data_IF_770409745858
#
_entry.id   IF_770409745858
#
_cell.length_a   1.000
_cell.length_b   1.000
_cell.length_c   1.000
_cell.angle_alpha   90.00
_cell.angle_beta   90.00
_cell.angle_gamma   90.00
#
_symmetry.space_group_name_H-M   'P 1'
#
loop_
_entity.id
_entity.type
_entity.pdbx_description
1 polymer ?
#
# COMPACT_ATOMS: atom_id res chain seq x y z
N UNK A 1 41.57 5.79 -44.27
CA UNK A 1 40.42 7.34 -44.01
C UNK A 1 39.15 6.61 -43.15
N UNK A 2 38.58 5.35 -43.17
CA UNK A 2 37.94 5.16 -41.50
C UNK A 2 38.10 5.24 -40.74
N UNK A 3 38.95 4.41 -40.05
CA UNK A 3 39.76 4.51 -38.79
C UNK A 3 39.92 5.88 -37.47
N UNK A 4 39.86 7.01 -38.58
CA UNK A 4 40.25 8.10 -37.73
C UNK A 4 38.48 8.75 -37.77
N UNK A 5 37.47 8.62 -38.00
CA UNK A 5 36.10 8.67 -38.30
C UNK A 5 35.45 8.11 -37.13
N UNK A 6 36.29 6.83 -37.05
CA UNK A 6 35.62 5.70 -35.60
C UNK A 6 36.20 6.51 -34.41
N UNK A 7 37.88 6.95 -34.69
CA UNK A 7 38.08 7.03 -33.37
C UNK A 7 37.49 8.64 -32.81
N UNK A 8 36.66 9.46 -33.91
CA UNK A 8 36.12 10.67 -33.12
C UNK A 8 34.69 10.30 -32.88
N UNK A 9 34.27 9.53 -33.64
CA UNK A 9 32.76 8.87 -33.05
C UNK A 9 32.55 8.18 -31.75
N UNK A 10 33.58 7.69 -31.36
CA UNK A 10 34.04 7.25 -30.24
C UNK A 10 34.42 8.22 -28.40
N UNK A 11 34.86 9.31 -29.40
CA UNK A 11 35.59 10.00 -28.55
C UNK A 11 34.21 11.17 -28.57
N UNK A 12 33.11 11.83 -29.71
CA UNK A 12 32.35 12.32 -29.37
C UNK A 12 31.30 11.77 -28.68
N UNK A 13 31.22 10.37 -28.46
CA UNK A 13 30.40 9.60 -27.56
C UNK A 13 30.66 9.40 -26.73
N UNK A 14 31.96 9.58 -25.98
CA UNK A 14 32.82 9.73 -24.72
C UNK A 14 31.94 11.07 -24.14
N UNK A 15 32.37 11.93 -24.55
CA UNK A 15 32.08 13.52 -24.53
C UNK A 15 30.91 13.90 -24.40
N UNK A 16 29.96 13.78 -25.25
CA UNK A 16 28.21 13.59 -25.03
C UNK A 16 27.93 12.34 -23.53
N UNK A 17 28.65 11.13 -23.47
CA UNK A 17 28.53 10.63 -22.02
C UNK A 17 28.64 11.20 -21.09
N UNK A 18 29.86 12.02 -21.39
CA UNK A 18 30.76 13.27 -20.02
C UNK A 18 29.73 13.95 -19.77
N UNK A 19 29.00 14.94 -20.93
CA UNK A 19 28.06 15.75 -20.83
C UNK A 19 26.74 15.56 -20.73
N UNK A 20 26.20 14.20 -20.80
CA UNK A 20 25.02 13.67 -20.26
C UNK A 20 24.95 13.60 -18.52
N UNK A 21 26.43 13.48 -18.21
CA UNK A 21 26.43 13.24 -16.73
C UNK A 21 26.52 14.82 -16.12
N UNK A 22 26.82 15.43 -16.59
CA UNK A 22 26.48 17.38 -16.29
C UNK A 22 25.29 17.61 -16.71
N UNK A 23 24.43 17.76 -17.43
CA UNK A 23 23.21 18.28 -17.75
C UNK A 23 22.15 17.76 -16.98
N UNK A 24 22.33 16.59 -16.50
CA UNK A 24 21.17 15.52 -16.22
C UNK A 24 21.52 15.83 -14.34
N UNK A 25 20.06 15.69 -13.63
CA UNK A 25 20.24 15.89 -12.24
C UNK A 25 21.08 15.00 -11.65
N UNK A 26 22.10 15.04 -11.01
CA UNK A 26 22.90 14.14 -10.09
C UNK A 26 21.91 13.07 -9.62
N UNK A 27 22.80 11.64 -9.25
CA UNK A 27 22.44 10.96 -8.99
C UNK A 27 21.88 11.02 -7.49
N UNK A 28 21.98 11.76 -6.49
CA UNK A 28 21.30 12.26 -5.56
C UNK A 28 20.18 13.27 -5.70
N UNK A 29 20.04 14.35 -6.91
CA UNK A 29 19.14 15.12 -7.18
C UNK A 29 17.99 13.99 -8.07
N UNK A 30 18.66 12.91 -8.66
CA UNK A 30 17.43 12.09 -9.65
C UNK A 30 16.69 11.14 -8.23
N UNK A 31 17.86 10.76 -7.09
CA UNK A 31 16.89 9.99 -5.95
C UNK A 31 16.34 10.75 -4.98
N UNK A 32 17.27 12.14 -5.32
CA UNK A 32 16.27 13.21 -4.06
C UNK A 32 14.63 13.40 -4.97
N UNK A 33 14.59 13.32 -6.58
CA UNK A 33 13.50 13.41 -7.59
C UNK A 33 12.45 12.32 -7.29
N UNK A 34 12.59 11.17 -7.53
CA UNK A 34 12.45 9.81 -6.84
C UNK A 34 11.69 9.46 -5.56
N UNK A 35 12.49 9.92 -4.75
CA UNK A 35 12.46 10.27 -3.27
C UNK A 35 11.02 11.27 -3.47
N UNK A 36 10.82 12.77 -3.95
CA UNK A 36 10.32 13.03 -3.86
C UNK A 36 8.76 12.77 -4.65
N UNK A 37 8.83 12.00 -5.65
CA UNK A 37 7.69 11.53 -6.38
C UNK A 37 7.44 10.00 -5.43
N UNK A 38 8.37 9.32 -5.17
CA UNK A 38 7.96 8.50 -4.20
C UNK A 38 7.76 8.84 -2.68
N UNK A 39 6.32 8.93 -2.87
CA UNK A 39 5.70 9.38 -1.62
C UNK A 39 6.00 10.31 -0.41
N UNK A 40 5.07 11.49 -0.18
CA UNK A 40 5.24 12.49 0.68
C UNK A 40 4.65 12.52 2.10
N UNK A 41 5.52 10.79 2.30
CA UNK A 41 5.91 10.27 3.55
C UNK A 41 6.67 11.01 4.68
N UNK A 42 7.14 10.62 5.90
CA UNK A 42 7.31 11.79 7.17
C UNK A 42 8.40 11.62 7.29
N UNK A 43 9.65 12.33 7.98
CA UNK A 43 11.11 12.00 8.18
C UNK A 43 11.17 12.63 9.55
N UNK A 44 10.69 11.48 10.62
CA UNK A 44 10.58 11.42 11.92
C UNK A 44 12.34 11.44 12.60
N UNK A 45 12.46 12.36 13.33
CA UNK A 45 13.59 12.47 14.29
C UNK A 45 13.85 11.47 15.44
N UNK A 46 14.47 11.09 15.94
CA UNK A 46 14.97 10.90 17.51
C UNK A 46 14.65 8.96 17.46
N UNK A 47 14.41 8.72 18.22
CA UNK A 47 13.41 7.28 18.67
C UNK A 47 12.36 6.94 17.98
N UNK A 48 11.44 8.11 17.21
CA UNK A 48 9.92 7.65 16.70
C UNK A 48 10.77 7.07 14.97
N UNK A 49 11.94 7.36 14.58
CA UNK A 49 12.53 6.76 13.63
C UNK A 49 13.09 5.59 13.76
N UNK A 50 13.78 5.75 14.65
CA UNK A 50 13.97 4.06 15.26
C UNK A 50 12.77 3.26 15.54
N UNK A 51 11.90 3.62 16.38
CA UNK A 51 10.44 2.69 16.27
C UNK A 51 10.23 2.11 14.93
N UNK A 52 9.89 3.37 14.00
CA UNK A 52 9.71 2.88 12.44
C UNK A 52 10.49 1.98 11.66
N UNK A 53 12.13 2.38 12.05
CA UNK A 53 13.10 1.24 11.27
C UNK A 53 12.69 -0.26 12.04
N UNK A 54 12.27 0.03 13.39
CA UNK A 54 12.21 -1.70 13.92
C UNK A 54 10.90 -2.22 13.20
N UNK A 55 9.63 -1.60 13.12
CA UNK A 55 8.64 -2.12 12.82
C UNK A 55 8.67 -2.51 11.24
N UNK A 56 9.19 -1.50 10.59
CA UNK A 56 9.09 -1.76 8.92
C UNK A 56 10.20 -2.82 9.21
N UNK A 57 11.41 -3.45 9.59
CA UNK A 57 12.56 -4.08 9.91
C UNK A 57 11.58 -5.27 9.79
N UNK A 58 11.02 -5.77 11.00
CA UNK A 58 10.05 -6.28 11.56
C UNK A 58 9.06 -7.20 10.70
N UNK A 59 8.31 -6.06 10.20
CA UNK A 59 7.43 -6.70 9.16
C UNK A 59 8.09 -7.17 7.86
N UNK A 60 9.64 -6.59 7.68
CA UNK A 60 10.06 -7.74 6.31
C UNK A 60 11.00 -9.10 6.73
N UNK A 61 11.10 -8.84 7.74
CA UNK A 61 11.81 -10.48 8.63
C UNK A 61 10.52 -10.97 8.38
N UNK A 62 9.23 -10.80 9.39
CA UNK A 62 8.04 -11.46 9.10
C UNK A 62 8.33 -11.99 7.67
N UNK A 63 7.76 -11.09 6.67
CA UNK A 63 7.51 -11.64 5.54
C UNK A 63 8.39 -12.59 4.71
N UNK A 64 9.71 -12.47 5.61
CA UNK A 64 10.65 -13.38 4.49
C UNK A 64 10.77 -14.25 5.22
N UNK A 65 10.35 -14.55 7.01
CA UNK A 65 10.36 -15.83 7.65
C UNK A 65 9.09 -16.53 6.77
N UNK A 66 7.99 -15.92 6.59
CA UNK A 66 6.80 -17.06 6.08
C UNK A 66 6.70 -17.51 4.48
N UNK A 67 7.61 -16.50 3.71
CA UNK A 67 8.32 -17.29 2.33
C UNK A 67 9.18 -18.21 2.51
N UNK A 68 9.99 -18.43 3.64
CA UNK A 68 10.77 -19.12 3.50
C UNK A 68 10.21 -20.70 4.52
N UNK A 69 11.61 -21.87 3.99
CA UNK A 69 11.42 -22.95 4.33
C UNK A 69 11.59 -23.17 6.30
N UNK A 70 11.81 -22.39 6.73
CA UNK A 70 12.07 -22.18 7.93
C UNK A 70 11.06 -22.91 9.07
N UNK A 71 9.87 -22.08 8.69
CA UNK A 71 9.07 -22.07 9.99
C UNK A 71 8.35 -23.88 10.09
N UNK A 72 8.61 -24.63 9.24
CA UNK A 72 8.16 -25.79 9.14
C UNK A 72 9.49 -26.89 9.21
N UNK A 73 10.62 -26.51 8.86
CA UNK A 73 12.05 -27.00 9.46
C UNK A 73 12.21 -26.83 10.97
N UNK A 74 11.92 -26.07 11.16
CA UNK A 74 11.59 -25.24 12.83
C UNK A 74 10.96 -25.45 13.87
N UNK A 75 9.81 -25.91 13.42
CA UNK A 75 8.12 -26.54 13.68
C UNK A 75 7.80 -25.29 14.43
N UNK A 76 8.46 -23.63 14.52
CA UNK A 76 8.09 -22.54 15.14
C UNK A 76 7.57 -21.97 14.43
N UNK A 77 6.48 -20.96 14.79
CA UNK A 77 6.02 -19.52 14.12
C UNK A 77 5.23 -20.19 12.43
N UNK A 78 4.92 -21.45 12.75
CA UNK A 78 3.79 -21.47 11.04
C UNK A 78 2.45 -20.82 11.31
N UNK A 79 2.31 -20.25 10.34
CA UNK A 79 1.15 -19.69 10.11
C UNK A 79 0.25 -19.98 8.96
N UNK A 80 -0.91 -20.05 9.31
CA UNK A 80 -2.03 -20.55 8.24
C UNK A 80 -2.41 -19.15 7.08
N UNK A 81 -2.36 -19.04 6.11
CA UNK A 81 -2.67 -17.93 5.55
C UNK A 81 -3.59 -16.81 5.73
N UNK A 82 -4.51 -17.52 6.62
CA UNK A 82 -5.45 -16.22 7.43
C UNK A 82 -4.41 -15.38 8.40
N UNK A 83 -4.20 -16.25 9.51
CA UNK A 83 -3.51 -15.58 10.13
C UNK A 83 -1.96 -14.70 9.38
N UNK A 84 -1.64 -15.36 8.56
CA UNK A 84 -0.61 -14.58 7.77
C UNK A 84 -0.85 -13.28 6.92
N UNK A 85 -1.70 -13.06 6.41
CA UNK A 85 -2.49 -11.84 5.89
C UNK A 85 -3.02 -11.28 6.85
N UNK A 86 -3.33 -11.43 8.27
CA UNK A 86 -4.21 -10.64 9.06
C UNK A 86 -2.78 -9.82 9.98
N UNK A 87 -1.44 -10.57 10.28
CA UNK A 87 -0.37 -9.72 10.49
C UNK A 87 0.46 -8.85 9.71
N UNK A 88 0.59 -9.12 8.35
CA UNK A 88 0.37 -8.28 7.31
C UNK A 88 0.12 -7.40 7.10
N UNK A 89 -1.46 -7.55 7.15
CA UNK A 89 -2.30 -6.40 7.18
C UNK A 89 -2.23 -5.09 8.05
N UNK A 90 -2.17 -5.87 8.78
CA UNK A 90 -1.83 -5.05 10.92
C UNK A 90 -0.30 -4.22 10.64
N UNK A 91 0.75 -4.75 10.02
CA UNK A 91 1.89 -3.87 9.74
C UNK A 91 1.57 -2.49 8.79
N UNK A 92 1.52 -3.22 8.03
CA UNK A 92 0.90 -2.07 6.78
C UNK A 92 -0.28 -1.08 6.98
N UNK A 93 -0.88 -1.27 7.86
CA UNK A 93 -2.29 0.01 8.56
C UNK A 93 -1.06 0.82 9.62
N UNK A 94 -0.81 -0.29 9.99
CA UNK A 94 0.30 0.80 11.18
C UNK A 94 1.37 2.06 10.77
N UNK A 95 1.62 1.34 9.42
CA UNK A 95 3.23 2.05 8.91
C UNK A 95 2.28 3.01 8.02
N UNK A 96 1.06 2.94 7.43
CA UNK A 96 0.28 3.93 6.63
C UNK A 96 0.15 4.97 7.55
N UNK A 97 -0.61 4.77 8.58
CA UNK A 97 -0.54 6.21 9.66
C UNK A 97 0.60 6.45 9.80
N UNK A 98 1.70 5.54 10.58
CA UNK A 98 2.75 6.59 11.22
C UNK A 98 3.58 7.08 10.29
N UNK A 99 4.03 6.32 9.24
CA UNK A 99 5.23 7.35 8.12
C UNK A 99 4.49 7.93 6.80
N UNK A 100 3.03 7.52 6.61
CA UNK A 100 2.29 8.56 5.91
C UNK A 100 1.40 9.71 6.00
N UNK A 101 1.96 10.82 6.03
CA UNK A 101 0.58 12.10 6.63
C UNK A 101 -0.27 12.51 5.96
N UNK A 102 -1.46 12.89 6.41
CA UNK A 102 -2.91 13.13 5.45
C UNK A 102 -2.81 14.10 4.85
N UNK A 103 -2.73 13.96 3.66
CA UNK A 103 -2.68 15.24 2.52
C UNK A 103 -3.93 16.03 2.48
N UNK A 104 -3.56 17.41 2.76
CA UNK A 104 -4.72 18.02 2.67
C UNK A 104 -5.15 18.96 1.54
N UNK A 105 -4.89 18.91 0.36
CA UNK A 105 -5.82 19.62 -0.97
C UNK A 105 -7.11 19.48 -0.69
N UNK A 106 -8.09 20.70 -1.17
CA UNK A 106 -9.37 20.82 -0.84
C UNK A 106 -9.90 19.21 -1.20
N UNK A 107 -9.41 18.73 -2.20
CA UNK A 107 -10.33 17.36 -2.78
C UNK A 107 -10.00 16.26 -1.63
N UNK A 108 -8.63 16.59 -1.11
CA UNK A 108 -8.12 15.02 -0.17
C UNK A 108 -9.12 15.24 0.92
N UNK A 109 -9.05 16.82 1.27
CA UNK A 109 -10.06 17.46 2.66
C UNK A 109 -11.76 16.53 2.57
N UNK A 110 -12.06 16.74 1.34
CA UNK A 110 -13.48 16.34 1.08
C UNK A 110 -13.69 15.34 1.14
N UNK A 111 -12.77 14.31 0.67
CA UNK A 111 -12.49 13.00 0.67
C UNK A 111 -12.50 12.15 1.96
N UNK A 112 -11.81 12.71 2.50
CA UNK A 112 -11.34 12.64 3.85
C UNK A 112 -12.38 12.47 5.17
N UNK A 113 -13.19 13.77 4.70
CA UNK A 113 -14.34 13.64 5.85
C UNK A 113 -15.60 13.36 5.42
N UNK A 114 -15.81 13.58 4.04
CA UNK A 114 -17.20 12.81 3.26
C UNK A 114 -17.49 11.68 3.32
N UNK A 115 -16.18 10.95 3.15
CA UNK A 115 -16.43 9.26 2.91
C UNK A 115 -16.91 8.22 4.29
N UNK A 116 -15.58 8.63 4.97
CA UNK A 116 -16.43 8.55 6.44
C UNK A 116 -17.90 8.82 6.60
N UNK A 117 -18.51 10.14 6.35
CA UNK A 117 -19.19 10.27 7.04
C UNK A 117 -20.73 9.61 6.28
N UNK A 118 -20.25 9.52 4.75
CA UNK A 118 -21.48 8.93 4.11
C UNK A 118 -21.29 7.71 4.21
N UNK A 119 -19.98 6.95 4.99
CA UNK A 119 -20.05 5.62 5.25
C UNK A 119 -20.69 5.32 6.94
N UNK A 120 -20.43 6.28 7.58
CA UNK A 120 -21.39 6.49 8.60
C UNK A 120 -23.12 5.96 8.26
N UNK A 121 -23.51 6.99 7.83
CA UNK A 121 -25.22 7.10 7.73
C UNK A 121 -25.28 5.78 6.87
N UNK A 122 -24.62 5.45 5.95
CA UNK A 122 -25.05 3.80 5.16
C UNK A 122 -24.44 3.18 5.94
N UNK A 123 -23.71 2.58 7.09
CA UNK A 123 -23.95 1.46 7.22
C UNK A 123 -24.93 1.68 9.02
N UNK A 124 -25.48 3.24 9.27
CA UNK A 124 -26.63 2.79 10.73
C UNK A 124 -27.72 2.92 9.62
N UNK A 125 -27.99 3.63 8.45
CA UNK A 125 -29.19 2.62 7.62
C UNK A 125 -29.19 1.70 7.14
N UNK A 126 -28.15 0.88 7.01
CA UNK A 126 -27.93 -0.72 6.04
C UNK A 126 -27.92 -1.67 7.77
N UNK A 127 -28.23 -1.04 8.89
CA UNK A 127 -28.25 -2.40 9.94
C UNK A 127 -29.40 -2.83 10.09
N UNK A 128 -29.51 -4.13 10.33
CA UNK A 128 -30.87 -4.51 11.00
C UNK A 128 -31.39 -4.28 12.02
N UNK A 129 -32.72 -4.51 12.02
CA UNK A 129 -33.29 -3.97 13.07
C UNK A 129 -33.00 -4.19 14.47
N UNK A 130 -32.34 -4.11 15.74
CA UNK A 130 -32.23 -4.59 16.99
C UNK A 130 -30.61 -4.44 17.17
N UNK A 131 -29.75 -3.79 15.71
CA UNK A 131 -28.45 -3.91 16.19
C UNK A 131 -27.96 -2.57 16.54
N UNK A 132 -27.73 -2.42 17.45
CA UNK A 132 -27.16 -1.18 18.37
C UNK A 132 -26.31 -0.56 17.22
N UNK A 133 -26.26 1.06 16.82
CA UNK A 133 -25.67 1.33 15.99
C UNK A 133 -24.84 2.82 16.19
N UNK A 134 -25.79 3.13 17.84
CA UNK A 134 -25.06 4.52 18.17
C UNK A 134 -23.58 4.59 18.07
N UNK A 135 -22.46 3.42 18.19
CA UNK A 135 -20.99 3.32 18.22
C UNK A 135 -20.45 3.72 16.94
N UNK A 136 -21.44 3.53 15.87
CA UNK A 136 -20.75 3.76 14.58
C UNK A 136 -20.51 4.96 14.07
N UNK A 137 -20.85 6.63 14.57
CA UNK A 137 -20.87 7.71 14.21
C UNK A 137 -19.37 8.15 14.86
N UNK A 138 -19.09 7.40 15.96
CA UNK A 138 -17.90 7.18 16.67
C UNK A 138 -16.67 7.07 15.69
N UNK A 139 -16.40 5.76 15.22
CA UNK A 139 -15.74 5.48 14.00
C UNK A 139 -15.27 6.65 13.11
N UNK A 140 -16.37 6.69 12.49
CA UNK A 140 -16.63 8.41 11.21
C UNK A 140 -16.05 9.21 11.66
N UNK A 141 -16.46 10.00 12.95
CA UNK A 141 -15.50 10.85 13.40
C UNK A 141 -14.23 10.64 13.92
N UNK A 142 -13.81 10.10 14.64
CA UNK A 142 -12.15 9.74 14.79
C UNK A 142 -11.64 10.05 13.35
N UNK A 143 -12.31 8.84 12.07
CA UNK A 143 -11.07 8.85 10.90
C UNK A 143 -11.77 10.27 10.61
N UNK A 144 -12.77 10.96 10.51
CA UNK A 144 -12.57 12.12 9.61
C UNK A 144 -12.55 13.44 10.84
N UNK A 145 -12.24 13.90 12.01
CA UNK A 145 -11.25 14.46 12.86
C UNK A 145 -10.21 13.86 13.00
N UNK A 146 -9.24 12.97 12.32
CA UNK A 146 -7.60 12.71 12.33
C UNK A 146 -7.87 13.54 11.04
N UNK A 147 -8.40 13.50 10.16
CA UNK A 147 -7.97 14.19 8.50
C UNK A 147 -8.07 16.03 9.03
N UNK A 148 -9.22 16.78 9.96
CA UNK A 148 -9.48 18.22 10.10
C UNK A 148 -8.39 18.33 11.11
N UNK A 149 -7.81 17.71 12.44
CA UNK A 149 -7.03 18.04 13.39
C UNK A 149 -5.49 18.35 12.35
N UNK A 150 -5.00 17.96 11.03
CA UNK A 150 -4.25 17.74 10.37
C UNK A 150 -2.94 16.53 10.92
N UNK A 151 -1.88 16.39 9.65
CA UNK A 151 -1.27 16.08 9.80
C UNK A 151 0.35 16.28 9.56
N UNK A 152 1.08 16.65 10.87
CA UNK A 152 2.45 17.34 10.44
C UNK A 152 3.58 16.00 9.95
N UNK A 153 4.38 16.56 9.08
CA UNK A 153 5.07 15.44 8.35
C UNK A 153 6.48 15.21 9.34
N UNK A 154 7.00 16.19 10.32
CA UNK A 154 8.23 15.82 11.27
C UNK A 154 7.86 15.34 12.66
N UNK A 155 6.50 15.20 12.83
CA UNK A 155 6.04 14.23 13.93
C UNK A 155 4.56 13.11 13.99
N UNK A 156 4.58 12.53 14.49
CA UNK A 156 3.56 11.50 14.38
C UNK A 156 2.66 12.12 15.43
N UNK A 157 1.17 12.70 15.13
CA UNK A 157 0.29 13.11 16.71
C UNK A 157 -0.09 12.25 17.34
N UNK A 158 -0.89 12.13 18.40
CA UNK A 158 -1.41 10.85 18.88
C UNK A 158 -2.60 10.51 18.67
N UNK A 159 -3.37 11.35 17.67
CA UNK A 159 -4.92 10.80 17.12
C UNK A 159 -4.11 9.76 16.10
N UNK A 160 -2.89 10.65 15.37
CA UNK A 160 -2.69 9.48 14.47
C UNK A 160 -2.36 7.75 15.20
N UNK A 161 -1.41 8.13 16.07
CA UNK A 161 -0.60 6.66 17.24
C UNK A 161 -1.66 5.93 17.38
N UNK A 162 -3.32 6.48 17.58
CA UNK A 162 -4.51 5.84 17.77
C UNK A 162 -5.16 5.27 16.89
N UNK A 163 -5.17 5.90 15.96
CA UNK A 163 -5.64 5.38 14.40
C UNK A 163 -4.59 4.08 13.73
N UNK A 164 -3.51 4.24 14.45
CA UNK A 164 -2.20 3.45 13.91
C UNK A 164 -2.68 1.73 14.48
N UNK A 165 -2.84 2.41 16.05
CA UNK A 165 -2.90 0.82 16.66
C UNK A 165 -4.18 0.17 17.01
N UNK A 166 -5.28 0.94 16.68
CA UNK A 166 -7.01 0.53 16.95
C UNK A 166 -6.47 -0.32 15.11
N UNK A 167 -6.03 0.57 14.36
CA UNK A 167 -6.26 -0.28 12.39
C UNK A 167 -5.76 -1.45 12.63
N UNK A 168 -4.08 -1.28 13.25
CA UNK A 168 -3.33 -2.28 13.50
C UNK A 168 -4.25 -4.11 14.88
N UNK A 169 -4.72 -3.40 15.52
CA UNK A 169 -5.77 -4.25 16.33
C UNK A 169 -7.19 -4.73 15.74
N UNK A 170 -7.80 -3.96 14.47
CA UNK A 170 -8.53 -4.29 13.45
C UNK A 170 -8.40 -5.05 12.11
N UNK A 171 -7.03 -5.17 12.52
CA UNK A 171 -6.42 -6.41 11.11
C UNK A 171 -6.18 -7.34 12.25
N UNK A 172 -5.63 -7.17 13.40
CA UNK A 172 -4.72 -8.51 14.06
C UNK A 172 -6.17 -9.32 14.95
N UNK A 173 -7.23 -8.82 14.66
CA UNK A 173 -8.77 -9.31 15.52
C UNK A 173 -8.95 -10.69 14.22
N UNK A 174 -8.96 -10.80 13.55
CA UNK A 174 -9.13 -12.53 12.82
C UNK A 174 -8.07 -13.29 13.24
N UNK A 175 -6.82 -12.95 13.52
CA UNK A 175 -6.00 -13.85 13.97
C UNK A 175 -5.65 -14.41 15.40
N UNK A 176 -6.30 -13.39 16.23
CA UNK A 176 -6.64 -13.24 17.76
C UNK A 176 -7.52 -13.99 17.94
N UNK A 177 -8.78 -14.02 17.52
CA UNK A 177 -10.05 -14.03 17.36
C UNK A 177 -10.81 -15.40 16.56
N UNK A 178 -9.68 -15.91 15.75
CA UNK A 178 -9.71 -16.48 14.56
C UNK A 178 -10.63 -17.80 15.05
N UNK A 179 -10.73 -18.98 16.41
CA UNK A 179 -11.22 -19.71 16.99
C UNK A 179 -12.79 -19.49 17.13
N UNK A 180 -12.98 -18.14 17.71
CA UNK A 180 -14.41 -17.69 18.27
C UNK A 180 -14.86 -17.69 16.82
N UNK A 181 -14.47 -16.56 15.98
CA UNK A 181 -14.58 -16.94 14.55
C UNK A 181 -14.67 -17.67 13.96
N UNK A 182 -14.72 -18.81 13.45
CA UNK A 182 -14.50 -20.28 13.40
C UNK A 182 -16.02 -21.33 13.28
N UNK A 183 -16.24 -20.46 14.74
CA UNK A 183 -17.24 -21.12 15.39
C UNK A 183 -18.55 -20.48 15.11
N UNK A 184 -18.85 -19.53 14.82
CA UNK A 184 -19.86 -18.66 14.25
C UNK A 184 -19.84 -18.26 13.29
N UNK A 185 -19.56 -19.38 11.97
CA UNK A 185 -19.27 -18.71 10.48
C UNK A 185 -21.11 -18.04 10.23
N UNK A 186 -20.88 -16.90 9.38
CA UNK A 186 -22.64 -16.34 8.89
C UNK A 186 -23.10 -15.54 10.40
N UNK A 187 -22.57 -15.76 11.34
CA UNK A 187 -23.64 -15.16 12.68
C UNK A 187 -22.41 -14.43 13.32
N UNK A 188 -22.27 -13.10 12.68
CA UNK A 188 -20.93 -11.98 13.61
C UNK A 188 -21.88 -11.74 15.00
N UNK A 189 -20.87 -11.74 15.89
CA UNK A 189 -21.87 -10.86 16.79
C UNK A 189 -21.05 -9.39 17.09
N UNK A 190 -21.40 -8.34 18.22
CA UNK A 190 -21.33 -7.34 18.05
C UNK A 190 -19.65 -6.72 17.99
N UNK A 191 -18.48 -7.64 18.30
CA UNK A 191 -17.30 -7.04 18.25
C UNK A 191 -17.26 -7.41 17.53
N UNK A 192 -17.33 -8.44 16.53
CA UNK A 192 -17.36 -8.53 14.56
C UNK A 192 -17.76 -6.88 13.63
N UNK A 193 -18.87 -6.82 14.43
CA UNK A 193 -19.36 -5.49 14.16
C UNK A 193 -18.56 -4.49 14.26
N UNK A 194 -18.21 -4.09 15.31
CA UNK A 194 -17.51 -3.16 15.43
C UNK A 194 -16.08 -2.93 15.02
N UNK A 195 -14.75 -4.23 14.57
CA UNK A 195 -14.08 -4.38 14.34
C UNK A 195 -13.70 -3.88 12.91
N UNK A 196 -15.13 -4.10 12.52
CA UNK A 196 -15.13 -4.33 11.00
C UNK A 196 -15.75 -3.08 10.62
N UNK A 197 -16.07 -2.49 10.94
CA UNK A 197 -16.73 -0.94 10.57
C UNK A 197 -15.59 -0.09 11.06
N UNK A 198 -14.36 -0.30 12.19
CA UNK A 198 -13.41 0.59 12.67
C UNK A 198 -12.76 0.32 10.75
N UNK A 199 -12.15 -1.07 10.86
CA UNK A 199 -11.12 -1.66 9.92
C UNK A 199 -11.80 -0.77 8.88
N UNK A 200 -12.67 -0.86 8.18
CA UNK A 200 -13.21 -0.88 6.78
C UNK A 200 -12.80 1.09 6.72
N UNK A 201 -13.28 1.31 7.67
CA UNK A 201 -13.15 3.18 7.79
C UNK A 201 -11.43 3.36 7.80
N UNK A 202 -10.71 3.02 9.05
CA UNK A 202 -9.60 3.21 8.98
C UNK A 202 -8.62 2.45 7.70
N UNK A 203 -9.22 1.76 7.27
CA UNK A 203 -8.40 0.90 5.89
C UNK A 203 -8.29 1.85 4.51
N UNK A 204 -9.51 2.90 4.43
CA UNK A 204 -9.82 3.80 2.91
C UNK A 204 -8.91 4.82 3.70
N UNK A 205 -8.96 5.33 4.61
CA UNK A 205 -8.23 6.31 5.15
C UNK A 205 -6.98 5.89 5.14
N UNK A 206 -6.37 5.18 5.39
CA UNK A 206 -4.91 4.46 5.23
C UNK A 206 -4.55 4.27 3.71
N UNK A 207 -5.60 3.69 3.30
CA UNK A 207 -5.77 3.99 1.58
C UNK A 207 -5.41 5.38 0.72
N UNK A 208 -6.32 5.97 1.11
CA UNK A 208 -6.08 7.59 1.00
C UNK A 208 -5.02 8.24 1.24
N UNK A 209 -3.77 8.04 2.05
CA UNK A 209 -2.97 8.23 2.43
C UNK A 209 -1.73 7.77 1.87
N UNK A 210 -1.52 6.35 1.54
CA UNK A 210 -0.22 5.97 1.56
C UNK A 210 -0.68 5.71 -0.51
N UNK A 211 -1.60 5.45 -0.74
CA UNK A 211 -1.95 5.32 -2.54
C UNK A 211 -2.67 6.63 -3.20
N UNK A 212 -3.52 7.59 -2.12
CA UNK A 212 -3.91 8.87 -3.29
C UNK A 212 -5.78 8.35 -3.20
N UNK A 213 -5.96 9.41 -3.45
CA UNK A 213 -7.67 9.66 -3.88
C UNK A 213 -8.19 8.44 -4.17
N UNK A 214 -7.46 8.11 -5.46
CA UNK A 214 -7.99 6.86 -6.36
C UNK A 214 -8.92 6.14 -6.39
N UNK A 215 -7.64 5.06 -5.15
CA UNK A 215 -8.60 3.26 -4.78
C UNK A 215 -9.17 3.76 -3.46
N UNK A 216 -9.10 4.72 -2.70
CA UNK A 216 -10.78 5.22 -1.65
C UNK A 216 -12.15 5.53 -2.20
N UNK A 217 -11.99 6.18 -3.39
CA UNK A 217 -13.26 6.25 -4.22
C UNK A 217 -13.27 5.20 -5.18
N UNK A 218 -12.93 4.54 -5.45
CA UNK A 218 -13.30 3.23 -6.32
C UNK A 218 -13.75 2.62 -5.33
N UNK A 219 -12.99 2.13 -4.21
CA UNK A 219 -13.34 1.41 -2.99
C UNK A 219 -15.10 1.67 -2.83
N UNK A 220 -14.62 3.20 -2.32
CA UNK A 220 -15.97 3.56 -1.76
C UNK A 220 -17.17 3.82 -2.58
N UNK A 221 -17.02 3.65 -4.00
CA UNK A 221 -18.45 3.81 -4.97
C UNK A 221 -18.80 1.91 -4.81
N UNK A 222 -17.79 1.24 -4.72
CA UNK A 222 -18.34 -0.12 -4.67
C UNK A 222 -18.57 -0.53 -3.69
N UNK A 223 -18.72 -0.19 -2.52
CA UNK A 223 -19.41 -0.04 -0.59
C UNK A 223 -20.95 0.16 -1.29
N UNK A 224 -20.80 1.35 -1.57
CA UNK A 224 -22.20 2.32 -1.63
C UNK A 224 -22.81 1.65 -2.44
N UNK A 225 -22.43 0.92 -3.38
CA UNK A 225 -22.95 0.11 -4.79
C UNK A 225 -23.55 -1.33 -4.10
N UNK A 226 -22.92 -1.63 -2.80
CA UNK A 226 -23.60 -2.74 -2.01
C UNK A 226 -25.03 -2.91 -1.14
N UNK A 227 -25.49 -1.34 -0.94
CA UNK A 227 -26.00 -1.01 -0.08
C UNK A 227 -27.06 -0.78 -0.33
N UNK A 228 -26.94 0.24 -1.94
CA UNK A 228 -28.18 0.94 -3.03
C UNK A 228 -28.47 0.19 -4.16
N UNK A 229 -27.61 -1.57 -4.17
CA UNK A 229 -28.51 -2.06 -5.02
C UNK A 229 -29.92 -1.91 -5.66
N UNK A 230 -30.80 -1.33 -4.66
CA UNK A 230 -32.05 -1.35 -4.95
C UNK A 230 -32.70 -0.16 -6.16
N UNK A 231 -31.79 0.43 -5.85
CA UNK A 231 -32.30 2.13 -6.53
C UNK A 231 -31.42 2.23 -7.82
N UNK A 232 -31.17 0.87 -7.49
CA UNK A 232 -30.15 1.13 -9.08
C UNK A 232 -31.26 0.71 -10.85
N UNK A 233 -30.41 1.54 -12.24
CA UNK A 233 -31.34 1.09 -12.96
C UNK A 233 -31.10 -0.27 -13.15
N UNK A 234 -32.02 -1.12 -14.01
CA UNK A 234 -32.81 -2.51 -13.85
C UNK A 234 -31.41 -3.56 -14.22
N UNK A 235 -30.58 -3.21 -15.35
CA UNK A 235 -29.14 -3.84 -15.44
C UNK A 235 -27.97 -4.16 -14.64
N UNK A 236 -27.83 -3.18 -13.63
CA UNK A 236 -27.10 -3.36 -12.11
C UNK A 236 -28.08 -3.34 -11.04
N UNK A 237 -29.29 -3.15 -11.00
CA UNK A 237 -29.82 -3.73 -9.69
C UNK A 237 -30.16 -4.55 -9.63
N UNK A 238 -29.74 -5.01 -7.78
CA UNK A 238 -29.86 -6.62 -6.67
C UNK A 238 -30.67 -6.08 -5.40
N UNK A 239 -31.03 -6.80 -4.85
CA UNK A 239 -31.81 -6.73 -3.36
C UNK A 239 -30.96 -5.97 -2.54
N UNK A 240 -30.00 -5.59 -2.80
CA UNK A 240 -28.94 -4.58 -1.63
C UNK A 240 -28.36 -5.39 -0.42
N UNK A 241 -27.62 -5.65 0.26
CA UNK A 241 -26.87 -5.89 1.06
C UNK A 241 -26.85 -5.29 2.28
N UNK A 242 -27.34 -6.11 3.72
CA UNK A 242 -27.14 -4.92 4.81
C UNK A 242 -25.98 -5.19 5.29
N UNK A 243 -25.93 -4.47 6.70
CA UNK A 243 -24.50 -4.38 7.79
C UNK A 243 -24.06 -5.90 7.44
N UNK A 244 -24.67 -6.79 8.36
CA UNK A 244 -24.15 -7.94 8.56
C UNK A 244 -23.63 -8.87 7.38
N UNK A 245 -24.04 -8.64 6.08
CA UNK A 245 -23.87 -8.91 5.11
C UNK A 245 -22.48 -8.39 4.74
N UNK A 246 -22.35 -6.97 4.64
CA UNK A 246 -21.09 -6.61 4.25
C UNK A 246 -20.12 -7.01 5.39
N UNK A 247 -20.37 -6.58 6.79
CA UNK A 247 -19.38 -6.89 7.81
C UNK A 247 -18.87 -8.54 7.63
N UNK A 248 -19.63 -9.50 7.45
CA UNK A 248 -19.45 -10.85 7.46
C UNK A 248 -18.48 -10.39 5.99
N UNK A 249 -18.80 -10.42 4.82
CA UNK A 249 -18.03 -10.50 3.26
C UNK A 249 -16.94 -9.41 3.50
N UNK A 250 -17.03 -8.53 4.13
CA UNK A 250 -15.72 -7.70 3.46
C UNK A 250 -14.44 -7.64 4.77
N UNK A 251 -14.47 -8.44 6.09
CA UNK A 251 -13.85 -8.26 6.87
C UNK A 251 -14.02 -9.56 7.90
N UNK A 252 -14.80 -10.71 7.80
CA UNK A 252 -14.72 -11.58 8.59
C UNK A 252 -14.12 -12.76 7.81
N UNK A 253 -14.98 -13.38 6.47
CA UNK A 253 -13.92 -13.87 5.49
C UNK A 253 -13.04 -13.64 5.10
N UNK A 254 -12.83 -14.84 4.30
CA UNK A 254 -11.46 -14.57 3.03
C UNK A 254 -11.59 -14.08 1.53
N UNK A 255 -12.82 -13.64 1.32
CA UNK A 255 -13.49 -13.09 0.04
C UNK A 255 -13.25 -11.17 -0.03
N UNK A 256 -13.12 -10.39 1.10
CA UNK A 256 -13.39 -9.11 0.79
C UNK A 256 -11.67 -8.85 1.44
N UNK A 257 -11.24 -7.98 1.99
CA UNK A 257 -10.19 -7.77 2.47
C UNK A 257 -9.23 -8.69 2.58
N UNK A 258 -9.06 -9.49 3.33
CA UNK A 258 -8.24 -10.57 3.63
C UNK A 258 -8.32 -11.42 2.56
N UNK A 259 -9.30 -11.22 1.54
CA UNK A 259 -8.85 -12.42 0.04
C UNK A 259 -7.76 -12.48 -0.98
N UNK A 260 -7.89 -12.70 -1.60
CA UNK A 260 -6.76 -13.34 -2.90
C UNK A 260 -6.21 -11.80 -2.95
N UNK A 261 -6.37 -10.40 -2.93
CA UNK A 261 -5.85 -9.53 -3.22
C UNK A 261 -4.22 -9.23 -2.31
N UNK A 262 -5.14 -9.09 -1.06
CA UNK A 262 -4.17 -9.50 0.37
C UNK A 262 -3.26 -10.66 0.16
N UNK A 263 -3.57 -11.82 -0.15
CA UNK A 263 -2.47 -12.89 -0.45
C UNK A 263 -2.03 -13.04 -1.76
N UNK A 264 -2.00 -12.06 -2.68
CA UNK A 264 -1.13 -11.71 -3.40
C UNK A 264 0.09 -11.26 -2.96
N UNK A 265 -0.33 -9.88 -2.21
CA UNK A 265 0.50 -9.13 -1.67
C UNK A 265 1.21 -10.29 -0.87
N UNK A 266 0.90 -10.64 0.54
CA UNK A 266 1.87 -11.43 1.49
C UNK A 266 2.96 -12.26 0.81
N UNK A 267 2.44 -13.35 -0.50
CA UNK A 267 2.83 -14.45 -0.81
C UNK A 267 4.38 -13.55 -2.22
N UNK A 268 3.69 -13.20 -2.87
CA UNK A 268 4.49 -12.46 -4.00
C UNK A 268 5.05 -11.70 -4.09
N UNK A 269 4.15 -10.15 -3.89
CA UNK A 269 4.24 -9.03 -4.15
C UNK A 269 5.99 -8.25 -3.33
N UNK A 270 6.04 -8.95 -1.86
CA UNK A 270 6.56 -8.32 -0.87
C UNK A 270 8.36 -8.88 -1.51
N UNK A 271 8.52 -10.52 -1.65
CA UNK A 271 9.42 -10.56 -2.25
C UNK A 271 10.32 -9.84 -3.42
N UNK A 272 9.43 -9.39 -4.71
CA UNK A 272 9.96 -8.77 -5.51
C UNK A 272 10.06 -7.41 -5.43
N UNK A 273 9.52 -6.89 -4.23
CA UNK A 273 10.18 -5.54 -4.20
C UNK A 273 11.40 -5.51 -3.04
N UNK A 274 11.58 -6.57 -2.30
CA UNK A 274 12.35 -6.56 -1.05
C UNK A 274 13.69 -7.10 -2.18
N UNK A 275 13.84 -7.78 -3.03
CA UNK A 275 14.62 -8.26 -4.20
C UNK A 275 14.74 -7.08 -5.04
N UNK A 276 13.94 -6.74 -5.35
CA UNK A 276 13.96 -5.55 -5.98
C UNK A 276 15.13 -4.53 -6.02
N UNK A 277 14.56 -4.01 -4.54
CA UNK A 277 15.64 -2.80 -3.57
C UNK A 277 16.60 -3.38 -3.51
N UNK A 278 17.00 -4.74 -2.82
CA UNK A 278 18.42 -5.15 -2.54
C UNK A 278 18.93 -5.22 -3.86
N UNK A 279 18.68 -5.32 -5.29
CA UNK A 279 19.39 -5.53 -6.20
C UNK A 279 19.90 -4.27 -6.96
N UNK A 280 18.73 -3.10 -6.65
CA UNK A 280 18.77 -1.91 -6.66
C UNK A 280 20.53 -1.15 -5.99
N UNK A 281 20.15 -1.06 -4.87
CA UNK A 281 21.42 -1.17 -4.09
C UNK A 281 22.74 -1.67 -3.74
N UNK A 282 22.55 -3.07 -4.75
CA UNK A 282 23.58 -3.68 -5.39
C UNK A 282 24.34 -2.98 -6.13
N UNK A 283 23.85 -2.22 -7.06
CA UNK A 283 24.80 -1.60 -8.07
C UNK A 283 24.00 -2.43 -9.65
N UNK A 284 22.76 -2.54 -9.20
CA UNK A 284 22.56 -3.61 -10.99
C UNK A 284 21.86 -2.52 -11.46
N UNK A 285 21.24 -1.43 -11.49
CA UNK A 285 21.19 -0.14 -12.42
C UNK A 285 22.21 0.33 -13.18
N UNK A 286 23.48 0.61 -12.92
CA UNK A 286 24.80 0.45 -13.78
C UNK A 286 25.34 -0.68 -14.18
N UNK A 287 24.38 -2.18 -13.94
CA UNK A 287 25.07 -3.26 -14.47
C UNK A 287 24.49 -3.30 -15.50
N UNK A 288 23.11 -3.25 -15.64
CA UNK A 288 22.26 -2.83 -16.99
C UNK A 288 22.31 -1.93 -18.32
N UNK A 289 22.81 -0.68 -17.41
CA UNK A 289 23.23 0.15 -18.61
C UNK A 289 24.09 -0.57 -19.07
N UNK A 290 25.73 -0.92 -18.77
CA UNK A 290 26.49 -1.44 -19.27
C UNK A 290 26.16 -2.37 -20.20
N UNK A 291 25.11 -3.54 -19.88
CA UNK A 291 24.93 -4.38 -20.87
C UNK A 291 23.98 -4.27 -21.64
N UNK A 292 23.20 -3.48 -21.98
CA UNK A 292 22.65 -2.90 -22.54
C UNK A 292 23.15 -2.18 -23.96
N UNK A 293 24.56 -1.50 -23.24
CA UNK A 293 25.77 -0.16 -24.56
C UNK A 293 26.52 -1.68 -24.91
N UNK A 294 26.81 -2.97 -24.08
CA UNK A 294 27.10 -3.64 -24.72
C UNK A 294 26.56 -4.49 -26.11
N UNK A 295 25.35 -4.83 -25.93
CA UNK A 295 24.20 -5.41 -27.07
C UNK A 295 23.87 -4.53 -27.65
N UNK A 296 23.58 -3.37 -28.00
CA UNK A 296 22.74 -2.38 -28.49
C UNK A 296 23.71 -1.26 -29.00
N UNK A 297 24.87 -0.76 -28.42
CA UNK A 297 25.43 0.28 -28.70
C UNK A 297 26.74 0.63 -30.11
N UNK A 298 26.57 -0.88 -30.33
CA UNK A 298 27.29 -0.45 -31.91
C UNK A 298 26.78 -1.20 -32.91
N UNK A 299 25.24 -0.70 -32.69
CA UNK A 299 24.15 -0.49 -33.62
C UNK A 299 23.98 0.82 -34.39
N UNK A 300 23.41 0.99 -35.59
CA UNK A 300 23.16 2.93 -36.18
C UNK A 300 21.98 3.35 -35.04
N UNK A 301 22.02 4.30 -33.91
CA UNK A 301 21.29 4.65 -33.37
C UNK A 301 21.38 3.79 -31.64
N UNK A 302 22.85 3.46 -31.84
CA UNK A 302 22.98 2.55 -30.57
C UNK A 302 22.55 3.23 -29.54
N UNK A 303 23.00 4.27 -28.98
CA UNK A 303 23.07 5.19 -27.65
C UNK A 303 21.69 5.10 -27.38
N UNK A 304 20.95 5.74 -28.09
CA UNK A 304 19.08 5.75 -27.85
C UNK A 304 18.43 4.78 -27.89
N UNK A 305 19.24 3.10 -28.84
CA UNK A 305 18.48 1.67 -28.08
C UNK A 305 18.82 1.41 -26.97
N UNK A 306 20.12 1.52 -26.63
CA UNK A 306 20.63 1.03 -25.12
C UNK A 306 19.85 1.80 -24.29
N UNK A 307 19.78 3.38 -24.32
CA UNK A 307 18.79 3.79 -23.08
C UNK A 307 17.54 3.24 -22.94
N UNK A 308 16.74 2.86 -24.32
CA UNK A 308 15.42 2.20 -24.04
C UNK A 308 15.42 1.14 -23.40
N UNK A 309 16.63 0.14 -23.44
CA UNK A 309 16.62 -1.38 -23.34
C UNK A 309 17.00 -1.46 -21.72
N UNK A 310 17.77 -0.26 -21.45
CA UNK A 310 18.38 -0.34 -19.97
C UNK A 310 17.08 0.96 -19.16
N UNK A 311 16.21 1.40 -19.74
CA UNK A 311 15.26 1.95 -18.81
C UNK A 311 13.94 0.74 -19.31
N UNK A 312 13.71 -0.23 -19.43
CA UNK A 312 12.87 -1.26 -19.56
C UNK A 312 13.60 -2.25 -18.60
N UNK A 313 14.65 -2.85 -18.80
CA UNK A 313 15.73 -3.31 -17.79
C UNK A 313 15.23 -3.07 -16.53
N UNK A 314 15.31 -1.82 -16.26
CA UNK A 314 15.53 -1.53 -14.71
C UNK A 314 14.00 -1.04 -14.38
N UNK A 315 13.08 -0.95 -15.75
CA UNK A 315 11.58 -1.23 -15.15
C UNK A 315 11.09 -2.36 -14.40
N UNK A 316 11.45 -3.55 -15.31
CA UNK A 316 10.87 -4.86 -15.23
C UNK A 316 11.27 -5.26 -13.82
N UNK A 317 12.63 -5.01 -13.51
CA UNK A 317 13.20 -5.21 -12.08
C UNK A 317 12.52 -4.31 -10.27
N UNK A 318 12.55 -2.72 -11.04
CA UNK A 318 11.70 -2.09 -9.82
C UNK A 318 10.23 -2.30 -9.83
N UNK A 319 9.75 -2.79 -10.41
CA UNK A 319 8.24 -3.49 -10.95
C UNK A 319 7.23 -2.13 -10.95
N UNK A 320 8.21 -1.09 -11.16
CA UNK A 320 7.81 0.52 -10.98
C UNK A 320 6.82 0.10 -12.47
N UNK A 321 5.65 0.94 -12.47
CA UNK A 321 4.70 0.95 -14.27
C UNK A 321 5.25 2.97 -14.34
N UNK A 322 6.07 3.29 -14.11
CA UNK A 322 6.35 4.42 -14.59
C UNK A 322 7.78 4.46 -15.27
N UNK A 323 8.36 3.52 -15.13
CA UNK A 323 9.65 2.97 -15.87
C UNK A 323 9.55 3.03 -17.61
#
# INVERSE_FOLDING_TARGET
>A
MADKDEKHQFEAARVEMEAAGRGGLSQDELDELVASSDTGGRSPTGWVATLLLLVALAWSLYQLWIASPLPFSLRFGVFNDTEARSIHLAFAIFLAFAAFPAARSPVQLALGVGVPVLLTILFMTGAKEGTPVWWIPIAGALVAGSVLLGSPKDRIPVWEWGLALIGAATAAYLYIFYRQISDRVGAPNMQDFVVAVFGIMILLEATRRALGPALMVVATVFLVYTFLGPYMPGIIAHKGNNLSEVVNHHWITTEGVFGIALGVSTSFVFLFVLFGSLLDKAGAGNYFIQVAFSLMGHMRGGPAKAAVVSSAMTGLISGSSIA
#
